data_IF_692970712710
#
_entry.id   IF_692970712710
#
_cell.length_a   1.000
_cell.length_b   1.000
_cell.length_c   1.000
_cell.angle_alpha   90.00
_cell.angle_beta   90.00
_cell.angle_gamma   90.00
#
_symmetry.space_group_name_H-M   'P 1'
#
loop_
_entity.id
_entity.type
_entity.pdbx_description
1 polymer ?
#
# COMPACT_ATOMS: atom_id res chain seq x y z
N UNK A 1 -13.27 13.53 6.70
CA UNK A 1 -14.09 12.51 7.39
C UNK A 1 -13.04 11.21 7.52
N UNK A 2 -12.74 10.94 6.21
CA UNK A 2 -11.96 9.04 6.55
C UNK A 2 -10.69 9.65 7.30
N UNK A 3 -10.48 10.46 6.95
CA UNK A 3 -8.57 10.44 7.58
C UNK A 3 -9.32 11.04 8.93
N UNK A 4 -10.12 11.32 9.84
CA UNK A 4 -10.25 11.32 10.69
C UNK A 4 -10.50 10.27 11.38
N UNK A 5 -11.33 9.59 10.92
CA UNK A 5 -11.84 8.05 11.42
C UNK A 5 -10.60 7.01 11.82
N UNK A 6 -9.51 7.27 10.68
CA UNK A 6 -8.01 6.56 11.10
C UNK A 6 -7.47 7.22 12.12
N UNK A 7 -7.36 8.33 12.56
CA UNK A 7 -6.65 9.64 13.01
C UNK A 7 -7.47 9.77 14.40
N UNK A 8 -8.76 9.58 14.76
CA UNK A 8 -9.47 10.42 15.88
C UNK A 8 -10.11 9.69 16.88
N UNK A 9 -10.14 8.38 16.46
CA UNK A 9 -10.66 7.45 17.45
C UNK A 9 -10.19 6.36 17.96
N UNK A 10 -9.73 5.90 19.16
CA UNK A 10 -9.10 4.56 19.66
C UNK A 10 -9.28 3.55 18.43
N UNK A 11 -7.73 3.64 17.60
CA UNK A 11 -8.07 2.77 17.01
C UNK A 11 -8.40 1.39 17.13
N UNK A 12 -9.35 1.22 17.30
CA UNK A 12 -9.90 -0.32 17.52
C UNK A 12 -9.19 -1.09 15.95
N UNK A 13 -8.04 -2.06 16.55
CA UNK A 13 -7.19 -3.04 15.51
C UNK A 13 -8.03 -3.37 14.38
N UNK A 14 -9.57 -3.90 14.83
CA UNK A 14 -10.10 -4.71 14.09
C UNK A 14 -11.68 -3.95 13.47
N UNK A 15 -11.15 -2.64 13.42
CA UNK A 15 -12.20 -1.72 12.70
C UNK A 15 -11.74 -0.87 11.57
N UNK A 16 -10.03 -0.60 11.38
CA UNK A 16 -9.88 0.09 10.87
C UNK A 16 -9.58 -0.53 9.03
N UNK A 17 -10.54 0.04 8.39
CA UNK A 17 -10.41 0.18 6.94
C UNK A 17 -8.92 -0.21 6.03
N UNK A 18 -8.36 -0.96 5.90
CA UNK A 18 -8.10 -1.19 4.32
C UNK A 18 -8.37 0.11 3.26
N UNK A 19 -7.41 0.53 2.69
CA UNK A 19 -7.23 1.44 1.64
C UNK A 19 -6.62 1.69 0.51
N UNK A 20 -7.40 1.66 -0.74
CA UNK A 20 -6.94 1.13 -1.99
C UNK A 20 -6.72 2.49 -2.88
N UNK A 21 -5.78 3.13 -2.98
CA UNK A 21 -5.75 4.72 -3.35
C UNK A 21 -5.47 4.21 -4.72
N UNK A 22 -6.59 5.27 -5.90
CA UNK A 22 -5.98 4.62 -7.71
C UNK A 22 -6.03 6.29 -8.02
N UNK A 23 -5.40 6.30 -8.73
CA UNK A 23 -4.82 7.29 -9.73
C UNK A 23 -3.69 7.33 -10.33
N UNK A 24 -3.66 8.47 -11.34
CA UNK A 24 -2.64 8.65 -11.91
C UNK A 24 -1.17 9.24 -11.03
N UNK A 25 0.10 9.25 -12.02
CA UNK A 25 1.38 9.86 -10.98
C UNK A 25 1.07 11.26 -10.88
N UNK A 26 1.59 11.71 -9.74
CA UNK A 26 1.72 12.91 -9.43
C UNK A 26 0.47 13.75 -8.82
N UNK A 27 -0.40 13.03 -8.05
CA UNK A 27 -2.06 13.31 -7.46
C UNK A 27 -1.74 13.49 -6.34
N UNK A 28 -0.75 12.82 -5.54
CA UNK A 28 -0.58 13.07 -4.04
C UNK A 28 -1.00 11.90 -3.24
N UNK A 29 -1.32 10.84 -4.21
CA UNK A 29 -1.01 9.54 -3.20
C UNK A 29 -0.12 8.77 -2.09
N UNK A 30 1.15 9.37 -2.24
CA UNK A 30 2.63 8.69 -1.18
C UNK A 30 2.13 9.77 -0.81
N UNK A 31 2.04 11.22 -0.77
CA UNK A 31 2.10 12.42 0.28
C UNK A 31 1.05 11.79 1.14
N UNK A 32 0.07 11.53 1.02
CA UNK A 32 -1.57 11.32 1.49
C UNK A 32 -1.17 10.06 2.19
N UNK A 33 -0.23 9.22 1.76
CA UNK A 33 0.17 7.49 2.75
C UNK A 33 1.22 8.46 3.85
N UNK A 34 2.36 9.14 3.43
CA UNK A 34 3.74 9.54 4.59
C UNK A 34 2.99 10.70 5.34
N UNK A 35 2.11 11.43 5.23
CA UNK A 35 1.17 11.82 6.08
C UNK A 35 0.70 11.23 7.43
N UNK A 36 -0.31 10.58 6.58
CA UNK A 36 -1.12 9.13 7.27
C UNK A 36 -0.41 8.63 8.23
N UNK A 37 0.78 7.88 7.70
CA UNK A 37 2.26 7.08 8.68
C UNK A 37 2.74 8.33 9.79
N UNK A 38 3.09 8.98 9.36
CA UNK A 38 3.77 10.44 10.18
C UNK A 38 2.57 10.18 11.48
N UNK A 39 1.62 10.39 11.18
CA UNK A 39 0.57 10.96 12.75
C UNK A 39 0.37 9.50 12.99
N UNK A 40 0.35 8.84 12.68
CA UNK A 40 0.37 7.26 13.44
C UNK A 40 1.59 6.85 14.18
N UNK A 41 2.51 6.86 14.04
CA UNK A 41 3.91 6.84 14.19
C UNK A 41 4.43 8.10 15.29
N UNK A 42 3.75 9.31 15.51
CA UNK A 42 3.58 10.09 16.52
C UNK A 42 2.82 9.86 17.79
N UNK A 43 1.79 8.51 17.35
CA UNK A 43 0.77 8.09 18.47
C UNK A 43 1.70 6.66 18.67
N UNK A 44 2.38 6.32 18.52
CA UNK A 44 3.30 4.78 18.87
C UNK A 44 2.60 3.95 18.04
N UNK A 45 2.04 3.97 17.34
CA UNK A 45 1.93 2.48 16.20
C UNK A 45 3.03 2.67 15.25
N UNK A 46 3.19 1.07 15.32
CA UNK A 46 4.34 0.46 13.71
C UNK A 46 3.86 0.81 13.03
N UNK A 47 4.95 1.41 11.77
CA UNK A 47 4.24 1.56 10.65
C UNK A 47 5.55 1.02 9.34
N UNK A 48 4.86 0.32 8.41
CA UNK A 48 6.20 0.06 7.52
C UNK A 48 5.33 0.69 6.10
N UNK A 49 6.19 1.74 5.46
CA UNK A 49 6.16 2.64 4.41
C UNK A 49 7.10 1.96 3.58
N UNK A 50 6.46 0.91 2.38
CA UNK A 50 7.69 0.58 1.84
C UNK A 50 6.85 0.74 -0.24
N UNK A 51 8.00 0.85 -0.67
CA UNK A 51 7.89 0.75 -2.80
C UNK A 51 7.53 -0.70 -2.79
N UNK A 52 6.14 -1.19 -3.39
CA UNK A 52 6.38 -2.37 -3.62
C UNK A 52 7.44 -3.36 -4.60
N UNK A 53 7.95 -2.59 -5.25
CA UNK A 53 9.26 -3.16 -5.79
C UNK A 53 10.53 -3.22 -5.36
N UNK A 54 10.99 -2.94 -3.84
CA UNK A 54 11.93 -2.74 -3.42
C UNK A 54 11.65 -3.93 -2.39
N UNK A 55 10.19 -3.78 -1.69
CA UNK A 55 10.23 -4.89 -0.71
C UNK A 55 10.06 -6.59 -1.53
N UNK A 56 9.59 -6.58 -2.68
CA UNK A 56 10.05 -8.16 -3.21
C UNK A 56 11.15 -8.38 -3.54
N UNK A 57 11.87 -7.57 -4.14
CA UNK A 57 13.15 -7.96 -4.23
C UNK A 57 14.11 -8.11 -2.55
N UNK A 58 13.51 -7.51 -1.53
CA UNK A 58 13.91 -7.97 -0.16
C UNK A 58 13.29 -9.32 0.04
N UNK A 59 12.32 -9.60 0.23
CA UNK A 59 11.60 -10.85 0.03
C UNK A 59 12.50 -11.91 -0.80
N UNK A 60 12.54 -11.68 -2.13
CA UNK A 60 12.83 -12.51 -3.28
C UNK A 60 14.35 -12.73 -2.45
N UNK A 61 15.42 -12.11 -1.89
CA UNK A 61 16.91 -11.74 -1.49
C UNK A 61 16.63 -12.85 -0.34
N UNK A 62 15.76 -12.81 0.47
CA UNK A 62 15.98 -13.45 1.97
C UNK A 62 15.43 -15.20 1.16
N UNK A 63 14.55 -14.81 0.33
CA UNK A 63 13.97 -16.88 -0.02
C UNK A 63 15.17 -17.39 -0.40
N UNK A 64 15.58 -16.56 -1.54
CA UNK A 64 17.07 -17.53 -2.06
C UNK A 64 17.99 -17.15 -1.50
N UNK A 65 18.24 -17.04 -0.31
CA UNK A 65 19.43 -16.96 0.94
C UNK A 65 20.69 -16.29 0.17
N UNK A 66 19.78 -15.06 -0.30
CA UNK A 66 20.91 -13.77 -0.74
C UNK A 66 21.07 -12.71 0.34
N UNK A 67 19.66 -12.85 1.07
CA UNK A 67 19.87 -12.09 2.05
C UNK A 67 19.57 -12.68 3.52
N UNK A 68 20.13 -12.49 4.69
CA UNK A 68 18.63 -12.46 5.71
C UNK A 68 18.18 -11.45 6.45
N UNK A 69 17.13 -12.30 7.07
CA UNK A 69 15.71 -11.58 7.45
C UNK A 69 14.25 -12.00 7.42
N UNK A 70 13.40 -11.49 8.35
CA UNK A 70 12.06 -11.76 8.34
C UNK A 70 11.39 -10.76 8.07
N UNK A 71 11.20 -10.33 6.76
CA UNK A 71 10.16 -8.89 6.16
C UNK A 71 9.36 -9.30 6.26
N UNK A 72 8.79 -10.50 5.53
CA UNK A 72 7.03 -11.27 5.98
C UNK A 72 6.12 -11.05 7.56
N UNK A 73 7.50 -11.34 8.30
CA UNK A 73 6.79 -11.88 9.68
C UNK A 73 6.51 -10.04 9.95
N UNK A 74 7.74 -9.14 9.88
CA UNK A 74 8.12 -8.18 9.92
C UNK A 74 6.67 -6.95 10.21
N UNK A 75 6.29 -7.42 8.34
CA UNK A 75 5.24 -6.87 8.21
C UNK A 75 3.87 -7.53 8.34
N UNK A 76 3.76 -9.12 8.65
CA UNK A 76 2.49 -9.13 8.76
C UNK A 76 2.08 -8.57 10.39
N UNK A 77 3.37 -8.47 11.28
CA UNK A 77 3.18 -7.79 12.34
C UNK A 77 3.01 -6.05 12.67
N UNK A 78 3.15 -5.63 12.00
CA UNK A 78 3.23 -4.10 11.95
C UNK A 78 2.02 -3.42 12.11
N UNK A 79 1.42 -2.73 12.87
CA UNK A 79 -0.15 -2.03 13.35
C UNK A 79 -0.04 -1.42 12.04
N UNK A 80 0.28 -0.77 10.40
CA UNK A 80 0.20 -0.18 9.16
C UNK A 80 1.40 -0.59 8.59
N UNK A 81 0.75 -1.33 7.16
CA UNK A 81 1.60 -1.04 6.19
C UNK A 81 0.84 -0.61 5.32
N UNK A 82 1.86 0.03 4.45
CA UNK A 82 1.91 0.86 3.21
C UNK A 82 2.56 0.75 2.34
N UNK A 83 1.88 -0.07 0.86
CA UNK A 83 2.35 -0.61 0.04
C UNK A 83 2.15 0.26 -0.93
N UNK A 84 3.45 1.18 -1.33
CA UNK A 84 3.44 2.02 -2.39
C UNK A 84 3.73 1.62 -3.86
N UNK A 85 3.11 1.87 -4.74
CA UNK A 85 2.96 1.90 -6.81
C UNK A 85 2.89 0.75 -6.74
N UNK A 86 1.75 -0.27 -6.29
CA UNK A 86 1.56 -1.45 -6.70
C UNK A 86 1.36 -1.58 -8.00
N UNK A 87 2.15 -2.19 -9.42
CA UNK A 87 1.98 -2.01 -10.76
C UNK A 87 3.75 -2.01 -11.42
N UNK A 88 4.55 -1.58 -10.42
CA UNK A 88 5.88 -0.69 -10.55
C UNK A 88 6.97 -2.04 -10.95
N UNK A 89 6.37 -3.47 -10.18
CA UNK A 89 7.32 -4.81 -9.85
C UNK A 89 7.35 -5.13 -11.51
N UNK A 90 8.18 -6.17 -11.39
CA UNK A 90 7.87 -7.48 -12.07
C UNK A 90 7.03 -8.39 -11.83
N UNK A 91 5.82 -8.70 -12.85
CA UNK A 91 5.42 -9.48 -12.57
C UNK A 91 6.15 -10.82 -12.87
N UNK A 92 5.71 -11.51 -12.01
CA UNK A 92 6.54 -13.06 -11.86
C UNK A 92 5.33 -14.01 -10.96
N UNK A 93 5.40 -15.76 -10.90
CA UNK A 93 4.78 -16.12 -10.03
C UNK A 93 5.40 -16.22 -8.56
N UNK A 94 6.60 -15.70 -8.90
CA UNK A 94 6.82 -15.37 -7.03
C UNK A 94 6.19 -14.18 -6.51
N UNK A 95 6.41 -12.86 -7.33
CA UNK A 95 5.63 -11.94 -6.86
C UNK A 95 4.46 -11.85 -6.90
N UNK A 96 3.80 -12.37 -7.61
CA UNK A 96 2.33 -12.50 -7.97
C UNK A 96 1.87 -13.36 -6.23
N UNK A 97 2.77 -14.57 -5.75
CA UNK A 97 2.37 -15.34 -4.94
C UNK A 97 2.58 -14.65 -3.30
N UNK A 98 3.72 -13.65 -3.58
CA UNK A 98 3.69 -12.72 -2.22
C UNK A 98 2.92 -11.54 -2.31
N UNK A 99 2.67 -11.05 -2.99
CA UNK A 99 1.68 -9.83 -3.11
C UNK A 99 0.53 -10.38 -2.28
N UNK A 100 -0.02 -11.71 -2.54
CA UNK A 100 -0.94 -12.24 -2.31
C UNK A 100 -1.21 -13.07 -0.93
N UNK A 101 0.03 -13.29 -0.50
CA UNK A 101 0.50 -13.70 0.67
C UNK A 101 0.16 -12.48 1.81
N UNK A 102 1.16 -11.78 1.17
CA UNK A 102 0.97 -10.25 2.46
C UNK A 102 -0.51 -9.60 2.62
N UNK A 103 -1.19 -9.48 1.32
CA UNK A 103 -2.81 -8.87 1.72
C UNK A 103 -3.40 -9.93 2.51
N UNK A 104 -3.20 -11.16 1.90
CA UNK A 104 -4.72 -12.04 2.34
C UNK A 104 -4.14 -12.59 4.06
N UNK A 105 -2.61 -12.35 4.87
CA UNK A 105 -2.42 -12.31 5.88
C UNK A 105 -3.15 -11.63 7.00
N UNK A 106 -2.97 -10.21 6.24
CA UNK A 106 -3.47 -8.43 6.99
C UNK A 106 -4.58 -9.15 6.94
N UNK A 107 -5.42 -8.91 5.93
CA UNK A 107 -6.68 -9.28 6.29
C UNK A 107 -6.82 -10.33 7.01
N UNK A 108 -6.64 -11.47 6.92
CA UNK A 108 -7.16 -12.46 8.19
C UNK A 108 -7.10 -11.70 9.56
N UNK A 109 -5.87 -11.21 9.51
CA UNK A 109 -5.47 -10.64 10.56
C UNK A 109 -5.85 -9.31 11.71
N UNK A 110 -6.89 -8.89 10.23
CA UNK A 110 -7.73 -7.31 10.81
C UNK A 110 -6.70 -6.17 10.52
N UNK A 111 -5.41 -6.49 9.86
CA UNK A 111 -4.35 -5.37 10.16
C UNK A 111 -4.54 -4.32 9.05
N UNK A 112 -5.14 -2.91 9.14
CA UNK A 112 -5.23 -2.20 7.82
C UNK A 112 -3.97 -2.15 7.05
N UNK A 113 -4.23 -1.70 6.04
CA UNK A 113 -2.96 -2.05 5.00
C UNK A 113 -3.43 -0.72 4.05
N UNK A 114 -2.69 0.12 3.76
CA UNK A 114 -2.97 1.33 2.70
C UNK A 114 -2.07 0.65 1.10
N UNK A 115 -2.77 0.59 0.51
CA UNK A 115 -2.00 0.26 -1.12
C UNK A 115 -2.34 1.44 -2.36
N UNK A 116 -1.09 1.81 -2.83
CA UNK A 116 -1.13 2.69 -3.93
C UNK A 116 -1.11 2.27 -5.29
N UNK A 117 -1.63 2.81 -6.13
CA UNK A 117 -1.55 2.47 -7.64
C UNK A 117 -1.72 3.40 -8.33
N UNK A 118 -0.57 3.38 -9.57
CA UNK A 118 -1.07 4.28 -10.79
C UNK A 118 -1.38 3.74 -11.77
N UNK A 119 -2.11 2.37 -11.98
CA UNK A 119 -2.63 1.50 -13.24
C UNK A 119 -4.15 1.89 -12.71
N UNK A 120 -4.99 2.40 -13.91
CA UNK A 120 -6.32 2.09 -14.11
C UNK A 120 -7.01 0.63 -13.76
N UNK A 121 -8.28 0.42 -13.64
CA UNK A 121 -9.05 -0.86 -12.82
C UNK A 121 -8.74 -1.82 -14.31
N UNK A 122 -8.59 -1.78 -15.53
CA UNK A 122 -8.71 -2.39 -16.84
C UNK A 122 -7.35 -2.88 -16.54
N UNK A 123 -5.88 -2.31 -16.31
CA UNK A 123 -4.77 -2.31 -15.96
C UNK A 123 -4.38 -3.04 -15.12
N UNK A 124 -4.79 -3.24 -14.62
CA UNK A 124 -4.13 -4.20 -12.86
C UNK A 124 -5.18 -5.11 -12.63
N UNK A 125 -6.63 -5.54 -13.44
CA UNK A 125 -7.36 -6.58 -13.91
C UNK A 125 -6.88 -7.63 -15.18
N UNK A 126 -5.93 -6.95 -16.16
CA UNK A 126 -5.02 -7.31 -16.60
C UNK A 126 -3.65 -8.26 -16.31
N UNK A 127 -3.69 -6.76 -15.15
CA UNK A 127 -1.91 -7.54 -14.50
C UNK A 127 -1.87 -8.47 -13.53
N UNK A 128 -2.77 -8.39 -12.76
CA UNK A 128 -2.88 -9.91 -11.54
C UNK A 128 -4.00 -10.86 -11.71
N UNK A 129 -3.67 -11.85 -10.63
CA UNK A 129 -4.43 -12.90 -11.59
C UNK A 129 -6.02 -12.55 -10.16
N UNK A 130 -6.97 -13.34 -10.39
CA UNK A 130 -8.36 -12.60 -9.88
C UNK A 130 -8.30 -13.05 -8.38
N UNK A 131 -6.74 -13.83 -7.87
CA UNK A 131 -7.07 -14.01 -6.35
C UNK A 131 -6.79 -12.67 -5.78
N UNK A 132 -5.86 -12.02 -6.70
CA UNK A 132 -5.30 -10.59 -6.02
C UNK A 132 -6.18 -9.32 -5.95
N UNK A 133 -6.67 -9.50 -7.30
CA UNK A 133 -8.08 -8.67 -8.15
C UNK A 133 -9.08 -8.77 -7.08
N UNK A 134 -9.51 -9.98 -6.47
CA UNK A 134 -10.86 -9.76 -5.82
C UNK A 134 -10.65 -9.69 -4.19
N UNK A 135 -9.31 -9.73 -3.95
CA UNK A 135 -9.16 -8.93 -2.25
C UNK A 135 -8.84 -7.70 -2.20
N UNK A 136 -8.55 -6.99 -2.94
CA UNK A 136 -8.14 -5.64 -3.27
C UNK A 136 -9.62 -4.90 -3.66
N UNK A 137 -10.82 -5.45 -4.53
CA UNK A 137 -11.75 -5.03 -4.69
C UNK A 137 -12.90 -5.31 -3.59
N UNK A 138 -12.79 -6.40 -2.86
CA UNK A 138 -13.44 -6.90 -1.54
C UNK A 138 -13.61 -6.36 -0.65
N UNK A 139 -12.14 -5.99 -0.25
CA UNK A 139 -11.35 -5.83 0.99
C UNK A 139 -10.98 -4.65 1.06
N UNK A 140 -10.66 -4.00 0.19
CA UNK A 140 -9.86 -2.38 0.19
C UNK A 140 -11.08 -1.25 -0.21
N UNK A 141 -10.83 -0.42 0.72
CA UNK A 141 -11.82 0.78 0.34
C UNK A 141 -11.09 2.28 -0.65
N UNK A 142 -11.53 1.44 -1.89
CA UNK A 142 -11.23 2.45 -2.94
C UNK A 142 -11.48 3.66 -2.64
N UNK A 143 -9.88 4.80 -2.91
CA UNK A 143 -10.21 5.81 -2.66
C UNK A 143 -9.56 6.69 -4.32
N UNK A 144 -10.53 7.35 -4.75
CA UNK A 144 -9.98 7.63 -6.52
C UNK A 144 -9.09 8.97 -6.50
N UNK A 145 -8.08 9.18 -6.87
CA UNK A 145 -7.40 10.28 -7.06
C UNK A 145 -7.44 11.00 -8.20
N UNK A 146 -7.91 12.18 -8.44
CA UNK A 146 -8.64 12.69 -9.52
C UNK A 146 -8.04 14.23 -9.88
N UNK A 147 -7.42 14.63 -11.02
CA UNK A 147 -7.06 15.91 -10.96
C UNK A 147 -6.13 16.36 -12.00
N UNK A 148 -4.80 16.85 -11.53
CA UNK A 148 -3.69 17.43 -12.66
C UNK A 148 -2.51 17.42 -11.57
N UNK A 149 -1.55 16.78 -12.37
CA UNK A 149 -0.07 16.52 -11.77
C UNK A 149 0.12 17.60 -10.64
N UNK A 150 0.31 17.61 -9.49
CA UNK A 150 0.41 18.79 -8.49
C UNK A 150 1.91 19.43 -9.05
N UNK A 151 2.71 18.44 -9.55
CA UNK A 151 4.24 18.41 -9.47
C UNK A 151 4.41 20.01 -10.40
N UNK A 152 3.48 20.07 -11.76
CA UNK A 152 3.33 21.21 -12.44
C UNK A 152 2.93 21.89 -11.80
N UNK A 153 2.29 22.44 -10.52
CA UNK A 153 1.45 23.40 -10.90
C UNK A 153 2.74 24.41 -9.73
N UNK A 154 3.55 23.44 -8.92
CA UNK A 154 4.66 24.42 -8.44
C UNK A 154 5.81 24.82 -9.08
N UNK A 155 5.83 24.42 -10.24
CA UNK A 155 7.17 24.91 -11.10
C UNK A 155 6.44 26.46 -12.22
N UNK A 156 5.08 26.64 -11.86
CA UNK A 156 4.58 27.79 -12.50
C UNK A 156 4.46 28.79 -11.55
N UNK A 157 4.46 28.23 -10.00
CA UNK A 157 4.47 29.66 -9.76
C UNK A 157 5.60 29.59 -9.00
N UNK A 158 6.79 29.50 -9.51
CA UNK A 158 7.95 30.00 -8.87
C UNK A 158 8.57 30.42 -10.10
N UNK A 159 8.04 31.10 -11.35
CA UNK A 159 8.45 32.13 -11.97
C UNK A 159 7.60 33.25 -11.94
#
# INVERSE_FOLDING_TARGET
>A
EILIGLVGSEMCKETAPSLFFIGKTGLGKTFLSACIANELIQKGYSVIFASLLKLLRQIEDEHFGRATGQTLDIIENADLVILDDLGSEFQTSFTDSVIYEIINERINLGRPTIISTNLTNEEYNAKYNERIVSRLTGCFMPIMFVGNDIRHVKLKNNL
#
